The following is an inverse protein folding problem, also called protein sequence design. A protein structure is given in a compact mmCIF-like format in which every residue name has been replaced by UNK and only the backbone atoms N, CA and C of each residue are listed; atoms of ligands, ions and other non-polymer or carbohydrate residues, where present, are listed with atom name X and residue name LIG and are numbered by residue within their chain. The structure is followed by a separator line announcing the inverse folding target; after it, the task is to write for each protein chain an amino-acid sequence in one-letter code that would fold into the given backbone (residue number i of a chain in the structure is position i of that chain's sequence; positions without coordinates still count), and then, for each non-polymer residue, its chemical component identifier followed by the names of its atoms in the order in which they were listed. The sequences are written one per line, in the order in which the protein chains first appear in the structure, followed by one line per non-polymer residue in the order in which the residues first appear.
data_IF_756283114733
#
_entry.id   IF_756283114733
#
_cell.length_a   1.000
_cell.length_b   1.000
_cell.length_c   1.000
_cell.angle_alpha   90.00
_cell.angle_beta   90.00
_cell.angle_gamma   90.00
#
_symmetry.space_group_name_H-M   'P 1'
#
loop_
_entity.id
_entity.type
_entity.pdbx_description
1 polymer ?
#
# COMPACT_ATOMS: atom_id res chain seq x y z
N UNK A 1 0.84 3.06 -15.31
CA UNK A 1 0.89 1.80 -15.18
C UNK A 1 1.01 1.16 -13.47
N UNK A 2 -0.01 0.03 -13.11
CA UNK A 2 -0.56 -0.35 -11.98
C UNK A 2 0.50 -0.98 -11.37
N UNK A 3 0.50 -1.08 -10.15
CA UNK A 3 1.36 -2.07 -9.16
C UNK A 3 0.63 -2.94 -8.92
N UNK A 4 1.44 -4.81 -8.94
CA UNK A 4 0.86 -5.63 -8.52
C UNK A 4 -0.27 -5.47 -7.20
N UNK A 5 -1.12 -5.82 -7.13
CA UNK A 5 -1.85 -6.31 -5.60
C UNK A 5 -2.70 -7.54 -5.32
N UNK A 6 -2.88 -7.97 -4.31
CA UNK A 6 -3.59 -8.88 -3.68
C UNK A 6 -4.38 -8.66 -2.79
N UNK A 7 -5.53 -8.68 -2.85
CA UNK A 7 -6.68 -9.14 -2.13
C UNK A 7 -6.51 -9.60 -0.87
N UNK A 8 -6.25 -8.95 0.19
CA UNK A 8 -5.95 -10.10 1.52
C UNK A 8 -7.23 -10.49 2.53
N UNK A 9 -7.88 -9.47 2.03
CA UNK A 9 -9.30 -9.59 3.31
C UNK A 9 -10.43 -9.09 2.47
N UNK A 10 -11.33 -9.16 2.14
CA UNK A 10 -12.60 -8.17 1.29
C UNK A 10 -12.89 -7.25 2.56
N UNK A 11 -13.05 -8.32 4.24
CA UNK A 11 -13.64 -7.09 4.91
C UNK A 11 -14.91 -6.24 4.58
N UNK A 12 -15.35 -5.46 5.60
CA UNK A 12 -16.70 -4.80 5.76
C UNK A 12 -17.01 -4.05 4.54
N UNK A 13 -17.86 -3.91 3.73
CA UNK A 13 -18.08 -2.57 2.24
C UNK A 13 -18.09 -1.34 3.19
N UNK A 14 -18.37 -0.79 4.49
CA UNK A 14 -18.33 0.14 4.97
C UNK A 14 -16.43 0.75 5.61
N UNK A 15 -15.96 -0.14 5.47
CA UNK A 15 -14.68 0.30 6.26
C UNK A 15 -13.62 0.78 5.28
N UNK A 16 -13.09 1.67 5.86
CA UNK A 16 -11.47 1.83 4.98
C UNK A 16 -10.95 0.74 4.27
N UNK A 17 -9.90 0.89 3.35
CA UNK A 17 -8.94 -0.02 2.96
C UNK A 17 -8.24 0.22 4.06
N UNK A 18 -7.01 -0.98 4.01
CA UNK A 18 -5.99 -1.27 4.91
C UNK A 18 -4.68 -1.59 3.77
N UNK A 19 -4.07 -0.94 3.23
CA UNK A 19 -3.20 -0.56 1.96
C UNK A 19 -1.62 -1.10 2.58
N UNK A 20 -1.12 -2.25 2.45
CA UNK A 20 -0.47 -2.76 3.26
C UNK A 20 0.88 -2.61 1.93
N UNK A 21 1.85 -1.56 2.80
CA UNK A 21 3.67 -1.22 1.66
C UNK A 21 4.87 -2.28 2.33
N UNK A 22 5.35 -3.52 2.01
CA UNK A 22 6.12 -4.03 2.39
C UNK A 22 7.75 -3.65 2.74
N UNK A 23 8.42 -4.23 3.39
CA UNK A 23 9.83 -3.53 3.11
C UNK A 23 10.73 -4.00 1.61
N UNK A 24 12.49 -3.59 2.07
CA UNK A 24 13.04 -4.17 1.12
C UNK A 24 13.46 -5.03 0.79
N UNK A 25 12.72 -5.91 -0.48
CA UNK A 25 12.78 -7.40 -0.51
C UNK A 25 11.44 -8.18 -0.82
N UNK A 26 10.75 -7.51 0.07
CA UNK A 26 9.18 -8.32 -0.01
C UNK A 26 8.77 -8.21 -0.87
N UNK A 27 7.35 -8.44 -0.56
CA UNK A 27 5.99 -8.77 -1.54
C UNK A 27 4.46 -8.99 -0.84
N UNK A 28 3.58 -9.03 -1.56
CA UNK A 28 2.54 -8.67 -0.87
C UNK A 28 1.74 -9.88 0.03
N UNK A 29 2.77 -10.80 0.03
CA UNK A 29 2.61 -11.95 0.77
C UNK A 29 2.70 -11.64 1.58
N UNK A 30 3.39 -10.72 2.46
CA UNK A 30 4.25 -10.93 3.84
C UNK A 30 3.29 -10.60 4.95
N UNK A 31 1.88 -9.89 4.73
CA UNK A 31 0.90 -9.09 5.25
C UNK A 31 -0.08 -10.16 5.93
N UNK A 32 -0.50 -11.47 5.00
CA UNK A 32 -1.36 -12.08 4.69
C UNK A 32 -1.66 -12.88 6.00
N UNK A 33 -0.76 -13.31 6.76
CA UNK A 33 -0.79 -13.38 8.67
C UNK A 33 -1.32 -12.08 9.26
N UNK A 34 -1.01 -11.09 9.14
CA UNK A 34 -1.42 -9.86 10.02
C UNK A 34 -2.91 -9.37 9.73
N UNK A 35 -2.96 -9.74 8.50
CA UNK A 35 -4.33 -9.29 7.52
C UNK A 35 -5.11 -9.80 8.61
N UNK A 36 -5.20 -11.35 8.49
CA UNK A 36 -5.84 -12.38 8.89
C UNK A 36 -6.33 -12.07 10.19
N UNK A 37 -5.77 -11.03 10.72
CA UNK A 37 -6.12 -10.88 12.01
C UNK A 37 -7.10 -9.65 12.33
N UNK A 38 -7.04 -8.70 11.41
CA UNK A 38 -8.05 -8.11 11.10
C UNK A 38 -9.53 -8.36 10.03
N UNK A 39 -10.48 -9.29 10.61
CA UNK A 39 -10.99 -9.87 9.14
C UNK A 39 -12.03 -8.80 8.46
N UNK A 40 -12.56 -7.96 9.53
CA UNK A 40 -13.58 -6.94 9.34
C UNK A 40 -13.26 -5.73 8.42
N UNK A 41 -12.11 -5.52 8.21
CA UNK A 41 -11.00 -4.46 7.54
C UNK A 41 -10.63 -4.74 6.15
N UNK A 42 -11.25 -4.22 5.23
CA UNK A 42 -11.01 -4.76 3.64
C UNK A 42 -9.20 -4.67 3.66
N UNK A 43 -8.92 -5.52 2.88
CA UNK A 43 -7.03 -5.07 2.93
C UNK A 43 -6.35 -5.44 1.67
N UNK A 44 -5.50 -4.75 0.80
CA UNK A 44 -5.33 -4.59 -0.50
C UNK A 44 -3.82 -4.68 -0.08
N UNK A 45 -2.53 -5.87 -0.51
CA UNK A 45 -1.03 -5.70 -0.47
C UNK A 45 -0.63 -4.93 -1.79
N UNK A 46 0.10 -4.21 -1.88
CA UNK A 46 1.08 -3.83 -3.01
C UNK A 46 2.37 -3.91 -3.06
N UNK A 47 2.50 -4.73 -4.49
CA UNK A 47 4.15 -5.55 -4.46
C UNK A 47 4.63 -3.77 -5.24
N UNK A 48 5.82 -3.02 -4.50
CA UNK A 48 6.45 -2.25 -4.76
C UNK A 48 6.90 -2.18 -5.95
N UNK A 49 7.00 -1.07 -6.75
CA UNK A 49 8.29 -1.22 -7.91
C UNK A 49 9.21 -2.31 -7.51
N UNK A 50 9.76 -2.75 -8.85
CA UNK A 50 11.13 -3.89 -8.49
C UNK A 50 10.84 -5.05 -7.48
N UNK A 51 9.93 -5.56 -7.01
CA UNK A 51 9.36 -6.44 -6.38
C UNK A 51 8.18 -7.11 -6.58
N UNK A 52 8.46 -8.14 -6.40
CA UNK A 52 7.43 -9.74 -6.82
C UNK A 52 6.76 -9.54 -7.86
N UNK A 53 5.39 -9.57 -7.79
CA UNK A 53 5.00 -9.23 -9.43
C UNK A 53 4.87 -7.39 -9.88
N UNK A 54 5.63 -6.52 -9.17
CA UNK A 54 5.68 -5.23 -9.66
C UNK A 54 7.14 -5.01 -10.35
N UNK A 55 8.10 -6.56 -10.83
CA UNK A 55 9.24 -6.59 -11.19
C UNK A 55 9.92 -5.59 -12.15
N UNK A 56 8.84 -5.72 -13.04
CA UNK A 56 9.37 -5.01 -14.12
C UNK A 56 8.68 -3.43 -14.56
N UNK A 57 8.03 -3.00 -13.05
CA UNK A 57 8.03 -1.62 -13.04
C UNK A 57 8.89 -0.94 -12.33
N UNK A 58 9.55 -0.27 -13.12
CA UNK A 58 10.47 1.09 -12.85
C UNK A 58 9.27 2.32 -11.79
N UNK A 59 10.45 2.61 -11.20
CA UNK A 59 10.59 4.06 -10.83
C UNK A 59 11.60 5.00 -10.78
N UNK A 60 11.53 6.36 -10.73
CA UNK A 60 12.67 7.54 -10.75
C UNK A 60 12.47 8.03 -9.16
N UNK A 61 11.91 7.70 -8.45
CA UNK A 61 11.97 8.08 -6.61
C UNK A 61 11.02 8.07 -6.12
N UNK A 62 10.80 8.47 -5.04
CA UNK A 62 9.60 8.51 -3.67
C UNK A 62 7.85 9.26 -4.41
N UNK A 63 8.54 10.40 -5.44
CA UNK A 63 7.05 10.97 -5.77
C UNK A 63 6.32 9.82 -7.09
N UNK A 64 7.69 9.29 -7.75
CA UNK A 64 6.94 8.58 -8.77
C UNK A 64 5.93 6.84 -8.40
N UNK A 65 6.75 6.88 -6.55
CA UNK A 65 6.53 5.78 -6.79
C UNK A 65 4.81 5.94 -5.84
N UNK A 66 4.73 7.21 -5.37
CA UNK A 66 3.58 7.27 -4.42
C UNK A 66 2.35 7.87 -5.54
N UNK A 67 2.70 8.62 -6.81
CA UNK A 67 2.08 8.47 -8.01
C UNK A 67 1.27 7.35 -8.21
N UNK A 68 2.43 6.22 -8.11
CA UNK A 68 2.02 4.86 -8.80
C UNK A 68 0.76 4.13 -7.53
N UNK A 69 1.14 4.46 -6.56
CA UNK A 69 0.48 4.05 -5.88
C UNK A 69 -1.23 4.35 -5.93
N UNK A 70 -1.20 6.24 -5.85
CA UNK A 70 -2.76 6.82 -6.23
C UNK A 70 -3.32 6.19 -7.24
N UNK A 71 -2.64 5.68 -8.53
CA UNK A 71 -3.10 5.40 -9.71
C UNK A 71 -3.83 3.98 -9.44
N UNK A 72 -2.60 2.92 -8.91
CA UNK A 72 -3.53 1.90 -8.35
C UNK A 72 -4.27 1.47 -7.87
N UNK A 73 -4.51 2.59 -6.67
CA UNK A 73 -5.80 2.52 -5.35
C UNK A 73 -6.52 3.40 -6.43
N UNK A 74 -6.85 4.09 -7.47
CA UNK A 74 -7.63 4.47 -8.31
C UNK A 74 -8.62 3.79 -8.98
N UNK A 75 -7.89 2.88 -9.91
CA UNK A 75 -7.98 1.82 -10.53
C UNK A 75 -9.04 0.68 -9.96
N UNK A 76 -8.53 0.72 -8.68
CA UNK A 76 -9.49 -0.51 -7.91
C UNK A 76 -10.29 0.36 -7.40
N UNK A 77 -10.63 1.57 -7.45
CA UNK A 77 -12.03 2.23 -6.80
C UNK A 77 -11.87 2.16 -5.31
N UNK A 78 -10.60 2.39 -4.53
CA UNK A 78 -10.56 2.34 -3.39
C UNK A 78 -10.53 3.99 -3.02
N UNK A 79 -11.24 4.56 -2.38
CA UNK A 79 -11.43 5.76 -2.21
C UNK A 79 -11.37 6.20 -0.71
N UNK A 80 -11.39 5.28 0.22
CA UNK A 80 -10.26 5.57 1.58
C UNK A 80 -9.56 4.35 2.12
N UNK A 81 -8.50 4.61 2.09
CA UNK A 81 -7.46 4.25 2.78
C UNK A 81 -6.50 4.42 3.96
N UNK A 82 -5.98 3.52 4.53
CA UNK A 82 -4.84 4.02 5.83
C UNK A 82 -3.61 3.16 4.84
N UNK A 83 -2.67 3.89 4.82
CA UNK A 83 -1.25 3.00 4.41
C UNK A 83 -0.52 1.96 5.64
N UNK A 84 -0.02 1.09 5.50
CA UNK A 84 0.42 0.34 6.86
C UNK A 84 1.62 0.13 6.27
N UNK A 85 2.94 0.38 6.67
CA UNK A 85 4.32 0.50 5.76
C UNK A 85 5.22 -0.28 6.84
N UNK A 86 5.88 -0.78 6.50
CA UNK A 86 7.23 -1.60 7.07
C UNK A 86 8.40 -1.18 6.63
N UNK A 87 9.57 -0.55 7.21
CA UNK A 87 10.48 -0.49 6.88
C UNK A 87 10.64 0.65 5.55
N UNK A 88 11.11 -0.06 4.19
CA UNK A 88 10.94 0.81 2.67
C UNK A 88 9.48 1.16 2.59
N UNK A 89 8.37 -0.18 2.77
CA UNK A 89 6.94 0.76 2.80
C UNK A 89 6.80 1.88 3.73
N UNK A 90 7.37 1.50 5.21
CA UNK A 90 6.94 2.69 6.18
C UNK A 90 7.61 4.19 5.53
N UNK A 91 8.93 3.87 4.56
CA UNK A 91 8.96 5.25 4.44
C UNK A 91 8.24 6.00 3.39
N UNK A 92 7.91 4.97 2.28
CA UNK A 92 6.81 5.54 1.18
C UNK A 92 6.03 6.32 1.47
N UNK A 93 5.00 5.09 2.60
CA UNK A 93 3.78 5.64 3.19
C UNK A 93 4.18 6.74 4.14
N UNK A 94 4.64 7.21 4.21
CA UNK A 94 5.40 8.69 5.30
C UNK A 94 5.34 9.76 4.02
N UNK A 95 6.22 9.10 2.70
CA UNK A 95 6.20 10.36 1.79
C UNK A 95 4.70 10.56 1.20
N UNK A 96 4.04 9.66 0.78
CA UNK A 96 2.73 9.61 -0.05
C UNK A 96 1.86 10.73 1.28
N UNK A 97 1.94 10.45 2.63
CA UNK A 97 1.30 11.19 3.81
C UNK A 97 1.72 12.82 3.19
N UNK A 98 2.81 13.22 3.49
CA UNK A 98 3.26 14.21 3.37
C UNK A 98 3.62 14.97 2.27
N UNK A 99 3.66 14.55 1.48
CA UNK A 99 3.68 15.22 -0.22
C UNK A 99 2.96 15.03 -1.10
N UNK A 100 2.16 15.49 -1.62
CA UNK A 100 0.57 15.41 -2.07
C UNK A 100 -0.92 15.44 -1.74
N UNK A 101 -1.62 15.49 -2.48
CA UNK A 101 -3.17 15.64 -2.31
C UNK A 101 -3.87 14.50 -2.33
N UNK A 102 -3.69 13.25 -1.05
CA UNK A 102 -4.09 12.27 -1.54
C UNK A 102 -5.73 12.11 -0.66
N UNK A 103 -6.86 13.31 -0.94
CA UNK A 103 -8.03 13.05 -0.14
C UNK A 103 -8.46 11.94 0.66
N UNK A 104 -8.43 10.96 0.01
CA UNK A 104 -9.18 9.34 0.80
C UNK A 104 -8.41 8.96 1.67
N UNK A 105 -6.50 9.00 2.33
CA UNK A 105 -5.85 8.86 3.09
C UNK A 105 -6.65 9.44 4.18
N UNK A 106 -6.64 8.20 5.38
CA UNK A 106 -7.06 8.49 6.42
C UNK A 106 -5.82 8.93 7.43
N UNK A 107 -4.84 7.63 6.91
CA UNK A 107 -3.54 7.93 7.95
C UNK A 107 -2.59 6.90 7.18
N UNK A 108 -1.74 6.80 8.18
CA UNK A 108 -0.28 5.63 8.06
C UNK A 108 -0.16 5.48 9.17
N UNK A 109 -0.07 3.85 9.29
CA UNK A 109 0.98 2.86 10.31
C UNK A 109 2.38 2.81 9.79
N UNK A 110 3.07 3.30 10.54
CA UNK A 110 4.23 2.52 10.19
C UNK A 110 5.31 2.16 11.27
N UNK A 111 6.19 1.00 10.78
CA UNK A 111 6.89 0.47 11.56
C UNK A 111 8.12 0.44 10.67
N UNK A 112 9.35 0.85 11.78
CA UNK A 112 10.79 0.59 11.40
C UNK A 112 11.04 1.83 10.12
N UNK A 113 10.43 2.34 10.01
CA UNK A 113 10.57 3.82 8.69
C UNK A 113 11.57 4.91 8.59
N UNK A 114 12.67 4.40 9.78
CA UNK A 114 13.32 5.42 9.41
C UNK A 114 14.10 5.50 8.39
#
# INVERSE_FOLDING_TARGET
MMLATRILQQGEADRPWLVWLHGLLGNNNEWRVIAARCPEWPSLAIDLPGHGDSVAVSCRGFDDISAQIAATLQLRNIERYWLVGYSLGGRIAMYHACHGRHAGLQGVIVEGGN
#
